data_IF_002639662981
#
_entry.id   IF_002639662981
#
_cell.length_a   1.000
_cell.length_b   1.000
_cell.length_c   1.000
_cell.angle_alpha   90.00
_cell.angle_beta   90.00
_cell.angle_gamma   90.00
#
_symmetry.space_group_name_H-M   'P 1'
#
loop_
_entity.id
_entity.type
_entity.pdbx_description
1 polymer ?
#
# COMPACT_ATOMS: atom_id res chain seq x y z
N UNK A 1 -27.19 16.36 -3.72
CA UNK A 1 -25.84 15.37 -4.55
C UNK A 1 -26.42 13.88 -4.36
N UNK A 2 -26.01 13.50 -5.64
CA UNK A 2 -26.05 11.81 -5.50
C UNK A 2 -24.85 11.31 -5.12
N UNK A 3 -24.86 10.71 -3.81
CA UNK A 3 -23.68 10.34 -3.41
C UNK A 3 -22.86 8.80 -3.93
N UNK A 4 -23.79 8.25 -4.91
CA UNK A 4 -23.28 7.03 -5.20
C UNK A 4 -22.17 7.50 -6.88
N UNK A 5 -22.82 8.54 -7.09
CA UNK A 5 -21.57 9.48 -8.62
C UNK A 5 -20.49 10.33 -8.16
N UNK A 6 -20.35 10.02 -6.98
CA UNK A 6 -18.99 11.14 -6.06
C UNK A 6 -17.93 9.50 -6.87
N UNK A 7 -16.91 10.71 -7.09
CA UNK A 7 -15.66 9.60 -7.73
C UNK A 7 -14.43 9.22 -6.48
N UNK A 8 -13.95 8.42 -6.64
CA UNK A 8 -12.94 8.09 -6.08
C UNK A 8 -11.61 9.05 -6.25
N UNK A 9 -10.84 9.34 -4.64
CA UNK A 9 -9.60 10.14 -5.64
C UNK A 9 -8.99 9.82 -6.37
N UNK A 10 -8.55 10.26 -7.24
CA UNK A 10 -6.67 10.07 -8.37
C UNK A 10 -5.67 9.96 -7.61
N UNK A 11 -5.49 10.24 -6.41
CA UNK A 11 -4.20 10.55 -5.99
C UNK A 11 -4.36 10.23 -3.80
N UNK A 12 -3.45 8.47 -4.07
CA UNK A 12 -4.05 8.16 -2.74
C UNK A 12 -2.06 7.42 -2.66
N UNK A 13 -2.29 7.43 -1.26
CA UNK A 13 -1.00 5.94 -0.33
C UNK A 13 -1.87 5.55 0.52
N UNK A 14 -1.31 4.10 0.40
CA UNK A 14 -1.76 3.29 1.63
C UNK A 14 -0.31 2.72 2.07
N UNK A 15 0.04 3.02 4.00
CA UNK A 15 0.64 2.01 4.61
C UNK A 15 -0.35 1.33 4.87
N UNK A 16 0.87 -0.26 4.54
CA UNK A 16 -0.30 -1.02 4.78
C UNK A 16 0.89 -1.87 6.06
N UNK A 17 0.02 -3.06 6.65
CA UNK A 17 0.65 -4.15 7.18
C UNK A 17 -0.41 -5.09 6.94
N UNK A 18 0.06 -6.60 6.37
CA UNK A 18 -0.82 -7.41 6.37
C UNK A 18 -0.35 -8.58 7.17
N UNK A 19 -1.25 -9.36 7.69
CA UNK A 19 -0.80 -10.63 8.55
C UNK A 19 -1.66 -11.50 8.37
N UNK A 20 -1.06 -12.44 8.09
CA UNK A 20 -1.86 -14.18 7.58
C UNK A 20 -2.23 -14.04 9.00
N UNK A 21 -3.06 -15.10 9.40
CA UNK A 21 -3.67 -15.16 11.16
C UNK A 21 -3.75 -16.88 10.96
N UNK A 22 -3.42 -17.47 11.82
CA UNK A 22 -3.57 -19.01 12.05
C UNK A 22 -2.88 -19.82 11.35
N UNK A 23 -1.27 -19.65 10.70
CA UNK A 23 -0.91 -20.15 9.35
C UNK A 23 -0.42 -21.29 10.21
N UNK A 24 0.10 -21.45 11.36
CA UNK A 24 0.83 -22.46 12.11
C UNK A 24 2.25 -22.36 11.93
N UNK A 25 2.70 -21.78 11.09
CA UNK A 25 4.22 -21.18 10.23
C UNK A 25 4.73 -20.31 11.38
N UNK A 26 6.06 -20.26 11.54
CA UNK A 26 6.92 -19.44 12.02
C UNK A 26 7.13 -18.10 10.78
N UNK A 27 7.49 -19.15 9.40
CA UNK A 27 8.24 -18.09 8.85
C UNK A 27 6.56 -17.71 7.89
N UNK A 28 7.31 -16.57 8.26
CA UNK A 28 5.76 -15.51 6.69
C UNK A 28 6.82 -15.64 5.07
N UNK A 29 8.04 -15.45 5.30
CA UNK A 29 8.73 -14.92 4.07
C UNK A 29 7.71 -15.63 2.36
N UNK A 30 7.29 -16.93 2.18
CA UNK A 30 6.22 -17.05 1.13
C UNK A 30 5.51 -16.14 0.98
N UNK A 31 4.51 -15.83 1.73
CA UNK A 31 3.59 -15.23 1.96
C UNK A 31 4.11 -13.47 1.50
N UNK A 32 5.06 -13.00 1.95
CA UNK A 32 6.07 -11.65 1.82
C UNK A 32 6.13 -11.67 0.36
N UNK A 33 6.68 -12.87 -0.41
CA UNK A 33 7.27 -12.73 -1.47
C UNK A 33 5.82 -12.91 -2.92
N UNK A 34 4.89 -13.26 -2.35
CA UNK A 34 3.49 -13.29 -3.00
C UNK A 34 3.36 -11.58 -2.90
N UNK A 35 3.22 -11.57 -1.74
CA UNK A 35 2.47 -9.67 -1.99
C UNK A 35 3.41 -8.98 -2.73
N UNK A 36 5.00 -9.36 -2.69
CA UNK A 36 5.62 -8.41 -3.25
C UNK A 36 5.36 -8.75 -4.91
N UNK A 37 4.83 -9.93 -5.05
CA UNK A 37 4.71 -10.50 -6.78
C UNK A 37 3.67 -9.58 -7.10
N UNK A 38 2.46 -9.56 -6.16
CA UNK A 38 1.21 -8.69 -6.43
C UNK A 38 1.22 -7.03 -6.81
N UNK A 39 2.12 -6.22 -5.94
CA UNK A 39 2.73 -5.16 -5.75
C UNK A 39 2.93 -4.87 -7.14
N UNK A 40 4.03 -5.86 -7.51
CA UNK A 40 4.88 -5.46 -8.88
C UNK A 40 4.13 -5.78 -9.97
N UNK A 41 3.27 -6.47 -9.91
CA UNK A 41 2.62 -6.69 -11.52
C UNK A 41 1.48 -5.86 -11.23
N UNK A 42 1.06 -4.94 -10.34
CA UNK A 42 0.17 -4.09 -10.53
C UNK A 42 0.81 -2.63 -11.21
N UNK A 43 2.06 -2.51 -11.33
CA UNK A 43 2.78 -1.52 -11.87
C UNK A 43 3.03 -0.38 -10.85
N UNK A 44 2.23 0.03 -9.72
CA UNK A 44 2.05 0.83 -9.27
C UNK A 44 3.46 1.05 -8.53
N UNK A 45 3.22 2.62 -7.49
CA UNK A 45 4.92 2.68 -7.02
C UNK A 45 4.72 2.14 -5.32
N UNK A 46 5.62 1.53 -5.11
CA UNK A 46 5.49 0.52 -3.93
C UNK A 46 7.06 0.28 -3.26
N UNK A 47 6.91 0.28 -2.14
CA UNK A 47 8.34 -0.13 -1.24
C UNK A 47 8.13 -1.07 -0.17
N UNK A 48 8.53 -1.85 -0.31
CA UNK A 48 8.38 -3.28 1.60
C UNK A 48 9.39 -2.51 2.14
N UNK A 49 8.98 -2.14 3.89
CA UNK A 49 9.79 -1.83 4.68
C UNK A 49 10.56 -2.82 5.46
N UNK A 50 10.16 -3.85 5.31
CA UNK A 50 10.89 -4.93 6.14
C UNK A 50 10.98 -5.91 5.32
N UNK A 51 12.15 -6.94 5.17
CA UNK A 51 11.92 -8.56 4.33
C UNK A 51 11.69 -9.47 5.38
N UNK A 52 11.26 -9.46 6.53
CA UNK A 52 10.46 -10.46 7.66
C UNK A 52 8.88 -10.13 7.54
N UNK A 53 8.43 -9.02 7.22
CA UNK A 53 6.78 -8.53 7.67
C UNK A 53 6.49 -8.00 6.14
N UNK A 54 5.19 -7.80 5.95
CA UNK A 54 4.43 -7.84 4.81
C UNK A 54 3.85 -5.89 5.01
N UNK A 55 5.15 -5.78 5.78
CA UNK A 55 4.65 -4.04 6.14
C UNK A 55 5.67 -3.57 4.70
N UNK A 56 4.56 -2.44 4.27
CA UNK A 56 4.93 -1.39 3.14
C UNK A 56 3.82 -0.80 2.34
N UNK A 57 4.24 0.51 1.23
CA UNK A 57 3.24 1.49 1.24
C UNK A 57 3.32 1.64 0.00
N UNK A 58 1.96 1.62 -0.95
CA UNK A 58 1.61 1.77 -2.31
C UNK A 58 1.43 3.40 -2.56
N UNK A 59 1.26 3.88 -3.65
CA UNK A 59 0.59 4.59 -4.28
C UNK A 59 0.24 4.42 -5.36
N UNK A 60 -0.90 5.74 -5.99
CA UNK A 60 -1.45 5.51 -7.13
C UNK A 60 -3.13 6.02 -6.78
N UNK A 61 -4.14 5.70 -7.89
CA UNK A 61 -5.43 6.05 -7.43
C UNK A 61 -5.61 5.44 -6.67
N UNK A 62 -7.13 5.75 -5.29
CA UNK A 62 -7.94 5.12 -5.29
C UNK A 62 -7.91 3.31 -4.89
N UNK A 63 -8.77 3.91 -6.03
CA UNK A 63 -9.11 2.21 -6.75
C UNK A 63 -8.27 1.34 -7.07
N UNK A 64 -6.70 1.91 -7.97
CA UNK A 64 -5.56 0.94 -7.93
C UNK A 64 -5.19 0.27 -6.65
N UNK A 65 -5.18 1.48 -5.66
CA UNK A 65 -4.44 0.87 -4.61
C UNK A 65 -5.20 0.36 -3.62
N UNK A 66 -6.61 0.20 -3.34
CA UNK A 66 -7.36 -0.96 -2.90
C UNK A 66 -7.35 -2.27 -3.50
N UNK A 67 -7.51 -1.99 -4.97
CA UNK A 67 -7.26 -3.51 -5.72
C UNK A 67 -6.01 -3.83 -5.30
N UNK A 68 -4.73 -3.67 -5.69
CA UNK A 68 -3.98 -3.70 -5.17
C UNK A 68 -3.82 -4.45 -3.78
N UNK A 69 -4.33 -4.34 -2.57
CA UNK A 69 -4.31 -4.25 -1.48
C UNK A 69 -5.39 -5.79 -1.02
N UNK A 70 -6.46 -5.66 -2.04
CA UNK A 70 -7.19 -6.50 -2.13
C UNK A 70 -6.76 -8.28 -2.48
N UNK A 71 -6.07 -7.60 -3.55
CA UNK A 71 -5.38 -8.84 -4.41
C UNK A 71 -4.31 -9.15 -3.59
N UNK A 72 -3.39 -8.90 -2.95
CA UNK A 72 -2.26 -9.46 -1.80
C UNK A 72 -2.76 -10.41 -1.06
N UNK A 73 -4.36 -9.67 -0.42
CA UNK A 73 -5.20 -10.64 0.71
C UNK A 73 -5.37 -12.02 -0.26
N UNK A 74 -5.93 -11.70 -1.66
CA UNK A 74 -6.38 -12.63 -2.41
C UNK A 74 -5.35 -13.57 -2.15
N UNK A 75 -4.08 -13.58 -2.80
CA UNK A 75 -3.07 -14.58 -2.95
C UNK A 75 -2.58 -15.47 -2.10
N UNK A 76 -2.93 -14.42 -0.91
CA UNK A 76 -2.40 -15.45 0.77
C UNK A 76 -3.46 -16.08 1.06
N UNK A 77 -4.88 -16.09 0.84
CA UNK A 77 -5.52 -17.19 0.73
C UNK A 77 -5.38 -17.87 0.23
N UNK A 78 -5.20 -17.89 -1.48
CA UNK A 78 -5.17 -18.99 -1.91
C UNK A 78 -4.01 -20.13 -2.26
N UNK A 79 -3.16 -19.24 -0.68
CA UNK A 79 -1.73 -20.46 -0.02
C UNK A 79 -2.81 -21.29 1.07
N UNK A 80 -3.70 -21.08 1.32
CA UNK A 80 -4.53 -21.86 2.43
C UNK A 80 -4.57 -20.97 3.87
N UNK A 81 -4.52 -19.77 3.80
CA UNK A 81 -4.30 -19.00 5.09
C UNK A 81 -6.05 -18.85 5.12
N UNK A 82 -7.19 -19.25 5.55
CA UNK A 82 -8.16 -18.69 6.08
C UNK A 82 -8.45 -17.07 6.68
N UNK A 83 -7.77 -16.32 6.90
CA UNK A 83 -7.97 -15.36 7.87
C UNK A 83 -6.71 -14.21 7.29
N UNK A 84 -6.98 -13.10 6.84
CA UNK A 84 -5.92 -12.13 6.71
C UNK A 84 -6.41 -10.93 6.96
N UNK A 85 -5.85 -10.11 7.88
CA UNK A 85 -6.04 -8.93 8.21
C UNK A 85 -4.64 -7.75 7.90
N UNK A 86 -5.62 -6.55 7.11
CA UNK A 86 -4.61 -5.29 7.14
C UNK A 86 -5.07 -4.40 8.20
N UNK A 87 -3.67 -3.87 9.02
CA UNK A 87 -3.80 -2.51 9.31
C UNK A 87 -3.30 -1.98 8.29
N UNK A 88 -3.75 -0.41 8.17
CA UNK A 88 -3.83 0.41 7.28
C UNK A 88 -3.65 2.05 7.48
N UNK A 89 -2.98 2.66 6.97
CA UNK A 89 -3.34 4.57 7.04
C UNK A 89 -3.28 4.74 5.28
N UNK A 90 -4.34 5.37 4.97
CA UNK A 90 -4.50 5.81 4.05
C UNK A 90 -5.00 7.05 3.99
N UNK A 91 -4.16 7.64 2.81
CA UNK A 91 -4.11 9.32 2.81
C UNK A 91 -4.32 9.72 0.97
N UNK A 92 -5.21 10.87 0.84
CA UNK A 92 -5.71 11.05 -0.42
C UNK A 92 -5.70 12.59 -0.47
N UNK A 93 -5.10 12.84 -1.83
CA UNK A 93 -5.38 14.28 -2.17
C UNK A 93 -6.01 14.53 -3.36
N UNK A 94 -5.78 15.65 -3.44
CA UNK A 94 -6.79 16.34 -4.88
C UNK A 94 -5.89 16.49 -5.86
N UNK A 95 -6.81 16.20 -6.74
CA UNK A 95 -6.30 15.94 -8.66
C UNK A 95 -5.39 16.69 -9.13
N UNK A 96 -5.44 18.02 -8.47
CA UNK A 96 -5.21 19.34 -8.80
C UNK A 96 -3.43 19.32 -8.50
N UNK A 97 -3.48 18.70 -7.28
CA UNK A 97 -1.91 18.42 -6.91
C UNK A 97 -1.43 17.24 -6.42
N UNK A 98 -1.63 16.31 -7.41
CA UNK A 98 -0.83 14.84 -6.64
C UNK A 98 0.62 15.49 -5.66
N UNK A 99 0.65 14.53 -5.06
CA UNK A 99 1.89 14.93 -3.86
C UNK A 99 2.11 12.94 -3.20
N UNK A 100 3.25 12.56 -4.12
CA UNK A 100 3.77 11.75 -3.28
C UNK A 100 4.76 11.47 -2.36
N UNK A 101 4.59 10.05 -1.90
CA UNK A 101 5.86 9.82 -0.60
C UNK A 101 7.06 11.21 -0.57
N UNK A 102 7.59 10.91 -1.85
CA UNK A 102 9.24 11.29 -2.12
C UNK A 102 8.94 12.54 -2.11
N UNK A 103 8.14 13.57 -2.64
CA UNK A 103 7.68 14.86 -3.22
C UNK A 103 7.05 15.39 -1.34
N UNK A 104 6.74 14.68 -0.34
CA UNK A 104 6.83 15.35 0.74
C UNK A 104 7.88 14.95 1.40
N UNK A 105 9.02 14.11 1.02
CA UNK A 105 10.48 14.66 1.44
C UNK A 105 11.14 15.51 0.75
N UNK A 106 10.96 15.49 -0.33
CA UNK A 106 11.83 16.44 -0.84
C UNK A 106 11.78 17.44 -0.13
N UNK A 107 10.79 18.14 0.30
CA UNK A 107 10.06 19.38 0.45
C UNK A 107 10.48 19.55 1.73
N UNK A 108 10.52 18.63 2.72
CA UNK A 108 11.24 18.65 3.92
C UNK A 108 12.89 19.17 3.37
N UNK A 109 13.43 18.33 2.55
CA UNK A 109 15.03 18.53 2.59
C UNK A 109 14.87 20.37 1.83
N UNK A 110 14.16 20.36 0.86
CA UNK A 110 14.31 22.13 0.38
C UNK A 110 14.08 22.65 1.93
N UNK A 111 12.81 22.86 2.35
CA UNK A 111 12.79 23.36 3.90
C UNK A 111 14.09 23.62 4.58
N UNK A 112 14.76 22.44 5.12
CA UNK A 112 15.77 22.57 5.60
C UNK A 112 17.23 23.23 5.06
N UNK A 113 17.40 23.10 3.69
CA UNK A 113 18.23 23.53 2.88
C UNK A 113 18.40 24.89 3.13
N UNK A 114 17.04 25.81 3.04
CA UNK A 114 17.20 27.29 2.91
C UNK A 114 17.09 28.02 4.03
N UNK A 115 17.21 27.06 5.48
CA UNK A 115 18.25 27.51 6.36
C UNK A 115 19.22 27.86 6.92
N UNK A 116 19.77 27.86 5.63
CA UNK A 116 21.86 27.92 5.85
C UNK A 116 21.70 29.32 5.47
#
# INVERSE_FOLDING_TARGET
>A
MDYNAVPTPEACYADFCLIPVGTGNVSVAEEVAQVQRVLEASGLKYTLHSAGTTVGTVEGSWDDVMAAIGKAHAVVHQRGVVRVQSSMRVGSSRTDKKQTAEDKVKRVEDLLGNKS
#
